data_IF_933370380460
#
_entry.id   IF_933370380460
#
_cell.length_a   1.000
_cell.length_b   1.000
_cell.length_c   1.000
_cell.angle_alpha   90.00
_cell.angle_beta   90.00
_cell.angle_gamma   90.00
#
_symmetry.space_group_name_H-M   'P 1'
#
loop_
_entity.id
_entity.type
_entity.pdbx_description
1 polymer ?
#
# COMPACT_ATOMS: atom_id res chain seq x y z
N UNK A 1 -5.92 -10.61 16.37
CA UNK A 1 -6.28 -10.23 15.28
C UNK A 1 -5.21 -10.37 14.83
N UNK A 2 -5.18 -10.57 13.17
CA UNK A 2 -3.64 -10.55 12.62
C UNK A 2 -3.72 -9.12 12.30
N UNK A 3 -2.07 -8.86 12.52
CA UNK A 3 -1.84 -7.78 11.65
C UNK A 3 -1.94 -7.42 10.00
N UNK A 4 -2.19 -6.19 10.11
CA UNK A 4 -2.61 -6.11 8.29
C UNK A 4 -1.32 -5.97 7.49
N UNK A 5 -0.07 -5.36 7.91
CA UNK A 5 1.19 -6.02 7.38
C UNK A 5 1.12 -7.55 7.11
N UNK A 6 1.86 -8.58 8.12
CA UNK A 6 1.52 -9.87 8.18
C UNK A 6 0.38 -10.14 7.23
N UNK A 7 -0.81 -9.83 6.86
CA UNK A 7 -2.03 -10.80 6.08
C UNK A 7 -1.80 -10.02 5.00
N UNK A 8 -1.28 -8.70 4.32
CA UNK A 8 -0.81 -8.34 3.17
C UNK A 8 0.41 -8.92 2.23
N UNK A 9 1.55 -9.79 3.38
CA UNK A 9 2.38 -10.26 2.76
C UNK A 9 2.21 -11.75 2.56
N UNK A 10 1.25 -12.16 3.49
CA UNK A 10 1.09 -13.88 3.13
C UNK A 10 -0.19 -13.90 2.02
N UNK A 11 -0.82 -12.62 1.82
CA UNK A 11 -1.48 -12.64 0.77
C UNK A 11 -0.94 -12.47 -0.53
N UNK A 12 -0.50 -11.89 -0.68
CA UNK A 12 1.12 -11.45 -1.80
C UNK A 12 1.87 -12.50 -2.29
N UNK A 13 1.81 -13.32 -1.25
CA UNK A 13 2.45 -15.06 -1.38
C UNK A 13 4.10 -15.06 -1.09
N UNK A 14 4.58 -13.70 0.07
CA UNK A 14 5.61 -13.72 0.08
C UNK A 14 6.38 -14.51 1.02
N UNK A 15 7.37 -15.12 1.62
CA UNK A 15 7.68 -16.39 2.34
C UNK A 15 8.50 -15.51 3.60
N UNK A 16 7.25 -15.01 4.76
CA UNK A 16 7.69 -13.71 5.54
C UNK A 16 8.07 -15.25 7.16
N UNK A 17 8.31 -16.47 6.68
CA UNK A 17 8.74 -17.45 7.78
C UNK A 17 10.45 -17.66 7.42
N UNK A 18 11.04 -17.33 6.29
CA UNK A 18 12.39 -17.21 6.36
C UNK A 18 12.93 -16.65 7.26
N UNK A 19 14.12 -17.11 7.83
CA UNK A 19 15.22 -15.68 8.85
C UNK A 19 15.36 -15.14 7.53
N UNK A 20 15.03 -14.41 7.00
CA UNK A 20 15.59 -13.07 6.08
C UNK A 20 14.51 -11.96 5.75
N UNK A 21 14.69 -10.87 6.14
CA UNK A 21 13.95 -9.43 5.54
C UNK A 21 13.27 -9.48 4.22
N UNK A 22 12.21 -9.24 4.51
CA UNK A 22 11.30 -8.99 3.46
C UNK A 22 9.94 -7.70 3.60
N UNK A 23 9.91 -7.11 3.05
CA UNK A 23 9.37 -5.57 2.82
C UNK A 23 7.85 -6.09 1.92
N UNK A 24 6.62 -5.40 3.01
CA UNK A 24 5.97 -5.06 2.58
C UNK A 24 5.32 -3.69 2.46
N UNK A 25 4.69 -2.84 1.60
CA UNK A 25 4.43 -1.82 1.60
C UNK A 25 2.95 -1.99 1.26
N UNK A 26 1.54 -1.51 1.98
CA UNK A 26 0.20 -1.64 2.05
C UNK A 26 -0.22 -0.59 1.81
N UNK A 27 -0.97 0.13 0.47
CA UNK A 27 -1.53 1.18 0.33
C UNK A 27 -3.14 1.30 0.30
N UNK A 28 -4.08 0.93 1.17
CA UNK A 28 -5.17 0.91 1.36
C UNK A 28 -6.21 2.59 0.94
N UNK A 29 -6.82 2.49 1.22
CA UNK A 29 -7.83 3.63 1.44
C UNK A 29 -7.49 4.52 2.25
N UNK A 30 -7.66 4.86 3.38
CA UNK A 30 -7.34 5.76 4.82
C UNK A 30 -5.62 5.75 5.29
N UNK A 31 -5.24 4.54 4.86
CA UNK A 31 -3.66 4.30 5.47
C UNK A 31 -2.67 3.54 4.53
N UNK A 32 -1.73 3.75 4.80
CA UNK A 32 -0.27 2.86 3.99
C UNK A 32 0.68 2.01 5.29
N UNK A 33 0.75 0.69 5.27
CA UNK A 33 1.39 0.34 6.27
C UNK A 33 2.44 -0.32 5.65
N UNK A 34 3.66 0.11 6.55
CA UNK A 34 5.32 -0.32 5.66
C UNK A 34 5.51 -1.26 7.18
N UNK A 35 5.84 -3.03 6.45
CA UNK A 35 6.92 -3.48 7.27
C UNK A 35 7.89 -4.29 6.98
N UNK A 36 8.76 -4.17 7.57
CA UNK A 36 9.89 -5.41 7.41
C UNK A 36 9.76 -6.80 8.32
N UNK A 37 9.73 -8.00 7.18
CA UNK A 37 9.19 -8.69 7.64
C UNK A 37 10.36 -10.19 8.14
N UNK A 38 9.99 -11.00 9.31
CA UNK A 38 11.27 -12.24 9.49
C UNK A 38 10.48 -13.22 10.38
N UNK A 39 10.65 -14.40 9.95
CA UNK A 39 10.45 -15.30 10.98
C UNK A 39 8.92 -14.96 11.58
N UNK A 40 8.54 -15.09 10.66
CA UNK A 40 6.59 -14.38 10.92
C UNK A 40 6.49 -13.54 11.55
N UNK A 41 7.13 -12.63 12.30
CA UNK A 41 7.37 -11.76 12.90
C UNK A 41 7.64 -9.94 11.98
N UNK A 42 7.30 -9.32 12.85
CA UNK A 42 7.02 -8.24 12.29
C UNK A 42 8.77 -7.38 12.99
N UNK A 43 9.52 -7.20 12.06
CA UNK A 43 10.52 -6.35 12.61
C UNK A 43 10.77 -5.23 12.90
N UNK A 44 10.48 -4.46 12.14
CA UNK A 44 10.35 -2.87 12.02
C UNK A 44 8.72 -2.83 10.98
N UNK A 45 8.06 -1.66 11.92
CA UNK A 45 6.63 -1.19 10.58
C UNK A 45 6.59 0.21 11.13
N UNK A 46 5.80 1.02 10.26
CA UNK A 46 4.97 2.04 10.26
C UNK A 46 4.07 2.12 9.75
N UNK A 47 2.89 2.97 10.38
CA UNK A 47 1.64 3.23 9.53
C UNK A 47 1.17 4.76 9.76
N UNK A 48 0.79 5.65 8.59
CA UNK A 48 0.55 6.54 8.05
C UNK A 48 -0.66 6.68 7.77
N UNK A 49 -1.42 7.49 8.43
CA UNK A 49 -3.00 7.77 8.37
C UNK A 49 -3.17 8.31 6.20
N UNK A 50 -2.25 7.85 5.54
CA UNK A 50 -1.99 8.29 4.32
C UNK A 50 -2.70 7.23 3.52
N UNK A 51 -3.16 7.16 2.57
CA UNK A 51 -4.00 6.30 1.37
C UNK A 51 -4.58 7.17 0.19
N UNK A 52 -5.24 6.18 -0.60
CA UNK A 52 -6.24 6.36 -1.03
C UNK A 52 -7.27 7.43 -1.22
N UNK A 53 -7.90 7.99 -0.25
CA UNK A 53 -8.69 9.11 0.39
C UNK A 53 -7.85 10.41 0.26
N UNK A 54 -6.09 10.75 1.08
CA UNK A 54 -5.42 12.12 0.83
C UNK A 54 -5.22 11.63 -0.81
N UNK A 55 -5.42 10.96 -1.75
CA UNK A 55 -5.09 11.82 -3.36
C UNK A 55 -6.31 11.88 -3.64
N UNK A 56 -7.46 11.45 -3.60
CA UNK A 56 -8.15 11.92 -3.59
C UNK A 56 -9.07 13.75 -3.27
N UNK A 57 -8.35 13.48 -1.73
CA UNK A 57 -8.44 15.23 -1.47
C UNK A 57 -7.66 16.01 -2.07
N UNK A 58 -6.47 15.41 -2.38
CA UNK A 58 -5.36 16.29 -2.78
C UNK A 58 -5.75 16.73 -4.31
N UNK A 59 -6.42 15.80 -5.35
CA UNK A 59 -7.13 15.91 -6.59
C UNK A 59 -8.08 17.13 -6.56
N UNK A 60 -8.99 17.13 -5.79
CA UNK A 60 -10.14 17.65 -5.43
C UNK A 60 -10.03 19.39 -5.22
N UNK A 61 -8.78 19.26 -4.63
CA UNK A 61 -8.29 20.73 -3.43
C UNK A 61 -7.32 21.50 -4.87
N UNK A 62 -6.92 20.52 -5.47
CA UNK A 62 -6.25 21.26 -6.76
C UNK A 62 -7.46 21.77 -7.75
N UNK A 63 -7.76 21.07 -7.94
CA UNK A 63 -8.80 21.30 -9.12
C UNK A 63 -9.89 22.74 -8.82
N UNK A 64 -10.32 22.85 -7.51
CA UNK A 64 -10.77 23.99 -6.76
C UNK A 64 -9.95 25.12 -6.76
N UNK A 65 -8.24 25.26 -6.51
CA UNK A 65 -7.86 25.99 -6.59
C UNK A 65 -7.02 26.96 -7.90
N UNK A 66 -6.82 25.82 -8.78
CA UNK A 66 -6.13 26.19 -9.89
C UNK A 66 -7.36 26.09 -11.44
N UNK A 67 -8.10 25.47 -11.10
CA UNK A 67 -8.88 25.36 -11.98
C UNK A 67 -10.54 26.01 -11.84
N UNK A 68 -10.50 26.40 -10.14
CA UNK A 68 -11.52 27.28 -10.14
C UNK A 68 -13.19 26.25 -10.77
N UNK A 69 -12.77 25.25 -10.37
CA UNK A 69 -13.70 24.09 -10.35
C UNK A 69 -14.08 23.41 -9.59
N UNK A 70 -15.48 23.21 -8.51
CA UNK A 70 -15.58 22.12 -7.59
C UNK A 70 -16.03 21.24 -7.55
N UNK A 71 -15.29 19.88 -7.54
CA UNK A 71 -15.56 18.54 -7.75
C UNK A 71 -15.98 17.60 -6.23
N UNK A 72 -17.06 16.64 -6.50
CA UNK A 72 -16.92 15.79 -5.06
C UNK A 72 -15.84 14.81 -5.18
N UNK A 73 -15.97 13.97 -4.43
CA UNK A 73 -15.10 12.73 -3.82
C UNK A 73 -15.33 11.47 -4.35
N UNK A 74 -16.34 10.76 -5.13
CA UNK A 74 -16.52 10.44 -6.38
C UNK A 74 -15.74 11.02 -7.51
N UNK A 75 -16.10 11.87 -8.23
CA UNK A 75 -15.09 12.20 -9.53
C UNK A 75 -14.23 12.80 -9.09
N UNK A 76 -13.24 13.09 -8.00
CA UNK A 76 -12.00 12.59 -7.77
C UNK A 76 -10.99 11.37 -7.63
N UNK A 77 -12.15 10.79 -7.06
CA UNK A 77 -11.37 8.97 -6.99
C UNK A 77 -11.27 8.72 -8.68
N UNK A 78 -12.60 9.38 -9.50
CA UNK A 78 -12.21 8.97 -10.47
C UNK A 78 -11.53 9.46 -11.61
N UNK A 79 -11.23 10.57 -11.52
CA UNK A 79 -9.22 11.49 -11.95
C UNK A 79 -8.80 10.53 -11.52
N UNK A 80 -8.42 10.22 -9.96
CA UNK A 80 -7.09 9.41 -9.64
C UNK A 80 -7.18 7.95 -10.40
N UNK A 81 -7.96 7.09 -10.58
CA UNK A 81 -8.22 5.99 -11.44
C UNK A 81 -7.83 6.42 -12.78
N UNK A 82 -8.42 6.81 -13.66
CA UNK A 82 -8.16 6.97 -14.95
C UNK A 82 -6.65 7.62 -15.20
N UNK A 83 -6.38 8.80 -14.56
CA UNK A 83 -5.32 9.64 -15.15
C UNK A 83 -4.23 10.09 -13.98
N UNK A 84 -4.53 9.70 -13.07
CA UNK A 84 -3.63 9.70 -11.96
C UNK A 84 -2.20 9.12 -12.09
N UNK A 85 -1.06 9.86 -11.61
CA UNK A 85 0.32 8.97 -12.06
C UNK A 85 1.10 9.49 -11.08
N UNK A 86 1.73 8.54 -10.76
CA UNK A 86 2.67 8.98 -9.46
C UNK A 86 4.13 9.61 -10.04
N UNK A 87 4.84 8.93 -11.42
CA UNK A 87 6.06 9.05 -11.73
C UNK A 87 5.94 10.26 -13.08
N UNK A 88 6.27 11.54 -12.66
CA UNK A 88 6.52 12.26 -13.91
C UNK A 88 7.33 11.82 -15.37
N UNK A 89 8.14 11.31 -15.03
CA UNK A 89 8.72 10.43 -16.24
C UNK A 89 7.83 9.45 -16.96
N UNK A 90 6.72 8.77 -16.67
CA UNK A 90 5.12 8.83 -17.19
C UNK A 90 4.24 9.59 -17.50
N UNK A 91 4.19 10.58 -17.56
CA UNK A 91 3.48 11.66 -18.04
C UNK A 91 2.85 12.00 -19.46
N UNK A 92 2.31 11.54 -19.96
CA UNK A 92 1.95 11.75 -21.32
C UNK A 92 0.70 12.04 -21.87
N UNK A 93 0.33 13.32 -21.31
CA UNK A 93 -0.44 14.03 -21.34
C UNK A 93 -1.99 13.73 -21.57
N UNK A 94 -2.19 12.71 -20.72
CA UNK A 94 -3.60 12.00 -20.95
C UNK A 94 -4.73 13.06 -20.29
N UNK A 95 -5.69 12.76 -20.68
CA UNK A 95 -6.77 13.78 -19.95
C UNK A 95 -8.39 12.83 -20.07
N UNK A 96 -9.38 13.47 -18.93
CA UNK A 96 -10.42 13.47 -19.39
C UNK A 96 -11.49 14.86 -19.21
N UNK A 97 -12.80 14.39 -19.11
CA UNK A 97 -13.39 15.52 -19.54
C UNK A 97 -13.89 15.58 -18.10
N UNK A 98 -14.29 16.79 -16.50
CA UNK A 98 -14.63 16.83 -15.74
C UNK A 98 -15.36 17.65 -15.34
N UNK A 99 -16.75 17.29 -15.23
CA UNK A 99 -17.74 17.88 -15.08
C UNK A 99 -18.13 18.54 -13.41
N UNK A 100 -18.39 20.18 -13.17
CA UNK A 100 -18.41 20.12 -11.77
C UNK A 100 -19.21 21.70 -11.48
N UNK A 101 -19.48 22.19 -10.50
CA UNK A 101 -19.31 23.62 -10.49
C UNK A 101 -18.51 24.46 -10.16
N UNK A 102 -18.94 26.10 -11.21
CA UNK A 102 -17.76 27.08 -11.52
C UNK A 102 -17.79 27.76 -10.34
N UNK A 103 -16.37 28.07 -9.46
CA UNK A 103 -16.79 28.79 -8.60
C UNK A 103 -16.81 30.35 -8.97
N UNK A 104 -16.61 30.66 -10.26
CA UNK A 104 -16.70 31.61 -10.76
C UNK A 104 -18.09 32.19 -10.89
N UNK A 105 -18.81 31.38 -11.05
CA UNK A 105 -20.36 31.87 -11.56
C UNK A 105 -21.46 30.95 -10.48
N UNK A 106 -20.72 29.63 -10.24
CA UNK A 106 -22.13 29.07 -9.45
C UNK A 106 -22.03 27.84 -10.23
N UNK A 107 -22.70 27.99 -11.85
CA UNK A 107 -23.00 27.30 -12.48
C UNK A 107 -22.10 25.78 -13.18
N UNK A 108 -23.00 24.94 -13.42
CA UNK A 108 -22.19 23.70 -14.40
C UNK A 108 -21.49 24.00 -15.37
N UNK A 109 -20.31 23.52 -15.81
CA UNK A 109 -18.93 23.39 -16.08
C UNK A 109 -18.35 22.34 -16.14
N UNK A 110 -17.73 21.95 -17.57
CA UNK A 110 -17.06 20.78 -18.05
C UNK A 110 -15.91 21.63 -18.11
N UNK A 111 -14.51 20.63 -18.49
CA UNK A 111 -12.94 21.19 -18.70
C UNK A 111 -12.21 19.93 -18.43
N UNK A 112 -11.14 20.09 -19.21
CA UNK A 112 -10.24 18.87 -19.73
C UNK A 112 -9.54 18.86 -17.71
N UNK A 113 -8.91 18.12 -17.56
CA UNK A 113 -8.32 17.69 -16.47
C UNK A 113 -7.01 16.71 -16.92
N UNK A 114 -5.70 16.99 -17.10
CA UNK A 114 -4.79 16.21 -17.49
C UNK A 114 -3.96 15.42 -16.82
N UNK A 115 -3.37 14.21 -16.71
CA UNK A 115 -2.47 13.69 -15.58
C UNK A 115 -1.14 14.46 -15.14
N UNK A 116 -0.69 15.05 -15.84
CA UNK A 116 0.34 16.45 -15.29
C UNK A 116 -0.28 17.16 -14.01
N UNK A 117 -1.58 17.44 -14.29
CA UNK A 117 -2.66 18.33 -13.25
C UNK A 117 -2.52 16.91 -11.38
N UNK A 118 -3.03 16.09 -11.97
CA UNK A 118 -3.41 14.60 -10.93
C UNK A 118 -1.71 14.71 -10.36
N UNK A 119 -0.49 14.93 -10.85
CA UNK A 119 0.68 14.52 -10.84
C UNK A 119 0.85 16.14 -9.71
N UNK A 120 1.23 16.77 -10.25
CA UNK A 120 0.81 18.04 -9.14
C UNK A 120 0.64 18.10 -7.99
N UNK A 121 -0.91 17.74 -8.01
CA UNK A 121 -2.01 17.58 -6.87
C UNK A 121 -1.31 16.72 -5.90
N UNK A 122 -0.98 15.50 -5.90
CA UNK A 122 -0.55 14.52 -5.15
C UNK A 122 0.73 14.53 -4.54
N UNK A 123 1.74 15.34 -4.86
CA UNK A 123 2.99 15.23 -5.05
C UNK A 123 2.94 15.08 -3.05
N UNK A 124 2.51 16.09 -2.51
CA UNK A 124 2.27 16.02 -0.60
C UNK A 124 2.39 14.40 -0.36
N UNK A 125 0.82 13.94 -0.41
CA UNK A 125 0.65 12.61 0.24
C UNK A 125 2.06 11.70 -0.36
N UNK A 126 2.62 11.74 -1.86
CA UNK A 126 3.77 10.53 -2.53
C UNK A 126 4.68 10.68 -1.65
N UNK A 127 5.25 11.92 -1.23
CA UNK A 127 6.59 12.42 -0.59
C UNK A 127 6.15 11.60 1.18
N UNK A 128 4.97 12.01 1.66
CA UNK A 128 4.94 10.94 2.81
C UNK A 128 4.81 9.64 3.00
N UNK A 129 4.57 9.08 1.81
CA UNK A 129 4.76 7.40 1.44
C UNK A 129 6.16 7.52 1.45
N UNK A 130 6.99 8.05 0.58
CA UNK A 130 8.17 7.31 0.15
C UNK A 130 8.95 7.56 1.41
N UNK A 131 9.03 9.04 2.15
CA UNK A 131 9.92 9.12 3.57
C UNK A 131 9.52 8.39 4.55
N UNK A 132 7.86 7.93 4.24
CA UNK A 132 8.20 6.23 5.65
C UNK A 132 8.34 5.46 5.44
N UNK A 133 8.78 4.92 3.89
CA UNK A 133 9.25 3.88 3.49
C UNK A 133 10.73 4.18 3.95
N UNK A 134 11.51 4.89 3.33
CA UNK A 134 12.60 5.46 4.11
C UNK A 134 13.10 5.41 5.46
N UNK A 135 12.18 5.74 6.20
CA UNK A 135 12.54 5.56 7.48
C UNK A 135 12.66 3.82 8.20
N UNK A 136 11.57 3.38 7.60
CA UNK A 136 11.54 1.98 7.84
C UNK A 136 12.86 1.22 7.56
N UNK A 137 13.23 1.58 6.08
CA UNK A 137 14.62 1.18 5.82
C UNK A 137 15.53 1.35 6.52
N UNK A 138 16.05 2.74 7.14
CA UNK A 138 16.90 2.97 8.00
C UNK A 138 16.92 2.59 9.53
N UNK A 139 15.45 2.36 9.84
CA UNK A 139 15.48 1.82 11.02
C UNK A 139 15.59 -0.32 11.41
N UNK A 140 15.55 -0.74 9.94
CA UNK A 140 15.45 -2.27 9.91
C UNK A 140 17.20 -2.08 10.15
N UNK A 141 17.15 -3.70 10.84
CA UNK A 141 18.71 -4.16 11.10
C UNK A 141 19.48 -4.21 9.61
N UNK A 142 20.69 -4.02 9.71
CA UNK A 142 21.50 -4.20 8.56
C UNK A 142 21.18 -5.35 7.63
N UNK A 143 21.00 -6.67 8.55
CA UNK A 143 21.65 -7.90 7.66
C UNK A 143 20.22 -8.01 7.07
N UNK A 144 18.77 -7.47 7.97
CA UNK A 144 17.57 -7.53 7.17
C UNK A 144 17.36 -6.80 6.11
N UNK A 145 17.58 -5.42 6.06
CA UNK A 145 17.84 -4.61 5.43
C UNK A 145 18.35 -4.89 3.48
N UNK A 146 19.70 -5.41 3.73
CA UNK A 146 20.90 -6.37 2.84
C UNK A 146 19.24 -7.35 1.90
N UNK A 147 18.84 -7.84 2.56
CA UNK A 147 17.81 -9.24 2.21
C UNK A 147 16.69 -8.41 1.05
N UNK A 148 15.88 -7.05 1.72
CA UNK A 148 15.21 -6.36 1.27
C UNK A 148 15.77 -5.54 0.09
N UNK A 149 17.14 -5.20 0.17
CA UNK A 149 17.62 -4.56 -1.11
C UNK A 149 17.99 -5.40 -2.29
N UNK A 150 18.24 -6.54 -1.98
CA UNK A 150 18.13 -8.11 -2.93
C UNK A 150 16.69 -8.20 -3.33
N UNK A 151 15.95 -8.62 -2.60
CA UNK A 151 14.68 -8.89 -2.84
C UNK A 151 13.97 -8.16 -3.25
N UNK A 152 13.60 -7.11 -3.09
CA UNK A 152 13.14 -5.99 -3.56
C UNK A 152 11.92 -5.44 -2.83
N UNK A 153 10.98 -4.33 -2.73
CA UNK A 153 9.78 -4.35 -2.22
C UNK A 153 8.67 -4.66 -2.69
N UNK A 154 7.47 -4.90 -2.04
CA UNK A 154 6.39 -5.73 -2.75
C UNK A 154 4.94 -4.52 -2.09
N UNK A 155 4.34 -3.91 -3.30
CA UNK A 155 3.30 -2.92 -3.21
C UNK A 155 2.32 -3.81 -2.87
N UNK A 156 1.50 -3.68 -2.48
CA UNK A 156 -0.15 -4.25 -1.96
C UNK A 156 -0.98 -2.99 -1.83
N UNK A 157 -2.37 -3.55 -1.77
CA UNK A 157 -3.54 -2.42 -1.20
C UNK A 157 -3.91 -1.67 -2.70
N UNK A 158 -5.09 -0.85 -2.45
CA UNK A 158 -5.53 -0.76 -3.84
C UNK A 158 -5.44 0.40 -4.86
N UNK A 159 -4.30 1.46 -3.54
CA UNK A 159 -3.64 2.38 -3.67
C UNK A 159 -2.23 2.30 -4.79
N UNK A 160 -1.81 1.26 -4.34
CA UNK A 160 -0.68 0.39 -5.39
C UNK A 160 -0.66 0.72 -6.79
N UNK A 161 -2.18 0.67 -7.47
CA UNK A 161 -2.77 0.87 -8.35
C UNK A 161 -2.62 2.31 -9.15
N UNK A 162 -1.93 2.68 -8.27
CA UNK A 162 -1.36 4.25 -8.63
C UNK A 162 0.07 4.23 -9.79
N UNK A 163 -0.18 4.87 -11.25
CA UNK A 163 0.38 4.63 -12.48
C UNK A 163 1.74 4.77 -12.11
N UNK A 164 2.69 4.38 -11.96
CA UNK A 164 4.40 4.64 -11.42
C UNK A 164 4.41 5.08 -10.20
N UNK A 165 4.05 4.19 -9.34
CA UNK A 165 3.97 4.59 -7.33
C UNK A 165 5.34 3.43 -7.10
N UNK A 166 5.23 2.37 -7.97
CA UNK A 166 6.63 1.55 -8.06
C UNK A 166 7.64 2.17 -8.77
N UNK A 167 7.86 2.69 -10.13
CA UNK A 167 9.15 3.68 -10.30
C UNK A 167 9.52 4.29 -9.44
N UNK A 168 8.60 5.49 -9.40
CA UNK A 168 8.84 6.18 -7.87
C UNK A 168 9.32 6.00 -6.72
N UNK A 169 8.90 4.95 -6.16
CA UNK A 169 9.68 4.22 -5.14
C UNK A 169 10.35 3.82 -5.11
N UNK A 170 10.89 3.03 -6.13
CA UNK A 170 12.06 2.43 -7.10
C UNK A 170 13.11 3.85 -7.18
N UNK A 171 13.39 4.44 -7.74
CA UNK A 171 13.70 5.70 -8.08
C UNK A 171 14.38 6.29 -6.66
N UNK A 172 13.49 6.71 -5.26
CA UNK A 172 13.80 6.93 -4.71
C UNK A 172 14.64 6.12 -3.72
N UNK A 173 14.53 4.92 -3.54
CA UNK A 173 14.74 4.19 -2.50
C UNK A 173 16.30 3.45 -2.59
N UNK A 174 16.54 3.22 -4.46
CA UNK A 174 17.10 2.55 -4.82
C UNK A 174 17.31 0.84 -5.06
N UNK A 175 15.95 0.55 -4.97
CA UNK A 175 15.65 -0.47 -4.79
C UNK A 175 14.59 -0.92 -5.40
N UNK A 176 14.45 -2.58 -6.15
CA UNK A 176 13.72 -2.85 -6.53
C UNK A 176 12.33 -3.32 -6.19
N UNK A 177 11.25 -2.40 -6.81
CA UNK A 177 9.40 -2.41 -6.37
C UNK A 177 8.75 -3.18 -7.14
N UNK A 178 7.73 -4.16 -6.58
CA UNK A 178 6.99 -5.18 -7.52
C UNK A 178 5.42 -5.15 -6.49
N UNK A 179 4.57 -4.86 -7.65
CA UNK A 179 3.28 -4.82 -7.18
C UNK A 179 3.00 -6.61 -6.83
N UNK A 180 1.91 -6.68 -6.12
CA UNK A 180 1.68 -7.70 -5.96
C UNK A 180 0.84 -8.26 -7.07
N UNK A 181 0.39 -9.47 -7.84
CA UNK A 181 -0.51 -10.23 -8.75
C UNK A 181 -1.79 -9.69 -8.17
N UNK A 182 -2.48 -9.96 -7.18
CA UNK A 182 -3.57 -9.51 -6.75
C UNK A 182 -3.61 -8.46 -5.33
N UNK A 183 -3.01 -7.43 -5.86
CA UNK A 183 -3.05 -6.10 -4.52
C UNK A 183 -3.99 -5.84 -4.18
N UNK A 184 -5.54 -5.76 -4.45
CA UNK A 184 -6.95 -5.90 -3.74
C UNK A 184 -7.34 -6.55 -2.82
N UNK A 185 -6.51 -8.02 -3.02
CA UNK A 185 -7.54 -9.07 -2.43
C UNK A 185 -6.26 -9.44 -1.68
N UNK A 186 -5.19 -8.97 -0.87
CA UNK A 186 -3.92 -9.59 -0.14
C UNK A 186 -4.28 -9.38 1.05
N UNK A 187 -4.82 -8.52 1.62
CA UNK A 187 -5.00 -8.55 3.22
C UNK A 187 -6.67 -9.80 3.03
N UNK A 188 -7.33 -9.78 2.61
CA UNK A 188 -8.38 -10.65 2.62
C UNK A 188 -7.80 -12.18 2.73
N UNK A 189 -7.55 -13.02 1.72
CA UNK A 189 -6.85 -13.55 1.35
C UNK A 189 -5.51 -14.33 2.22
N UNK A 190 -4.69 -12.54 2.72
CA UNK A 190 -3.58 -13.45 3.94
C UNK A 190 -4.47 -13.94 5.05
N UNK A 191 -5.75 -12.94 5.61
CA UNK A 191 -5.99 -13.43 6.82
C UNK A 191 -6.21 -14.82 6.71
N UNK A 192 -7.32 -15.33 5.69
CA UNK A 192 -7.52 -16.39 5.22
C UNK A 192 -6.84 -17.62 5.32
N UNK A 193 -5.37 -17.32 4.72
CA UNK A 193 -4.34 -18.14 4.95
C UNK A 193 -3.49 -18.25 6.27
N UNK A 194 -3.68 -17.40 7.10
CA UNK A 194 -3.59 -16.92 8.20
C UNK A 194 -3.93 -17.86 9.29
N UNK A 195 -5.49 -18.03 9.25
CA UNK A 195 -6.51 -18.85 10.21
C UNK A 195 -6.22 -20.54 9.90
N UNK A 196 -5.60 -20.99 8.58
CA UNK A 196 -5.32 -22.36 8.48
C UNK A 196 -4.18 -22.55 9.29
N UNK A 197 -3.42 -21.79 8.91
CA UNK A 197 -2.00 -22.14 9.87
C UNK A 197 -2.03 -22.16 11.19
N UNK A 198 -3.00 -21.47 12.24
CA UNK A 198 -3.74 -21.94 13.33
C UNK A 198 -4.51 -22.95 13.70
N UNK A 199 -4.85 -23.22 12.69
CA UNK A 199 -5.54 -24.57 12.63
C UNK A 199 -4.77 -26.35 12.69
N UNK A 200 -3.66 -25.77 12.07
CA UNK A 200 -2.58 -26.95 11.62
C UNK A 200 -1.60 -26.67 13.32
N UNK A 201 -1.90 -26.07 13.59
CA UNK A 201 -0.61 -25.86 15.13
C UNK A 201 -2.23 -26.23 16.24
N UNK A 202 -3.27 -25.89 16.27
CA UNK A 202 -3.64 -26.20 17.44
C UNK A 202 -4.16 -27.69 17.34
N UNK A 203 -4.18 -28.41 15.62
CA UNK A 203 -4.48 -29.96 15.62
C UNK A 203 -3.05 -30.84 16.03
N UNK A 204 -1.95 -30.08 15.87
CA UNK A 204 -0.75 -30.91 16.46
C UNK A 204 -0.63 -30.75 18.06
N UNK A 205 -0.91 -29.47 19.02
CA UNK A 205 -1.12 -29.63 20.62
C UNK A 205 -1.78 -30.86 20.77
N UNK A 206 -2.80 -31.73 20.54
CA UNK A 206 -3.30 -32.80 20.98
C UNK A 206 -2.59 -34.21 21.32
N UNK A 207 -1.88 -34.44 20.72
CA UNK A 207 -0.90 -36.19 20.42
C UNK A 207 0.16 -36.62 21.76
N UNK A 208 0.44 -34.73 22.58
CA UNK A 208 1.06 -35.54 23.76
C UNK A 208 0.94 -35.87 25.66
N UNK A 209 -0.25 -36.07 25.76
CA UNK A 209 -1.13 -36.34 27.11
C UNK A 209 -1.92 -37.75 27.25
N UNK A 210 -1.09 -38.63 26.70
CA UNK A 210 -1.98 -39.86 26.83
C UNK A 210 -0.48 -40.98 26.45
N UNK A 211 0.44 -41.28 27.39
CA UNK A 211 1.11 -41.97 28.47
C UNK A 211 1.71 -41.99 29.39
N UNK A 212 0.89 -42.16 30.77
CA UNK A 212 1.78 -43.01 31.84
C UNK A 212 0.46 -43.28 32.54
N UNK A 213 -0.10 -44.56 33.12
CA UNK A 213 -0.87 -45.48 34.10
C UNK A 213 -0.12 -45.29 35.42
N UNK A 214 -0.79 -44.88 36.43
CA UNK A 214 -0.38 -44.77 37.02
C UNK A 214 -0.73 -45.75 38.04
N UNK A 215 0.24 -46.86 38.59
CA UNK A 215 0.17 -48.13 39.44
C UNK A 215 0.08 -47.84 40.96
N UNK A 216 -1.37 -48.19 41.42
CA UNK A 216 -1.34 -48.22 42.80
C UNK A 216 -0.41 -49.08 43.50
N UNK A 217 -0.37 -48.43 44.91
CA UNK A 217 0.53 -49.17 45.94
C UNK A 217 1.31 -48.11 46.95
#
# INVERSE_FOLDING_TARGET
MIKEPVAAALGAGLNISAPSGTMVVDIGGGTTDIAVLSLNGIVCSKSLRVGGDKFDEAIARYIRKRLNLNVGERTSEKIKMEIGIADEELISNRYMEVHGRSLINGLPRAMLVYDYHTHEAIQEPLEAIIEAVKEVLENTPPELAADVVEKGITLTGGGSLLKGIDTLLSRHTGIKVLIAGDPLSCVALGAGKALRMLDVLSASGKKKSALFPLSKS
#
